data_IF_047717594815
#
_entry.id   IF_047717594815
#
_cell.length_a   1.000
_cell.length_b   1.000
_cell.length_c   1.000
_cell.angle_alpha   90.00
_cell.angle_beta   90.00
_cell.angle_gamma   90.00
#
_symmetry.space_group_name_H-M   'P 1'
#
loop_
_entity.id
_entity.type
_entity.pdbx_description
1 polymer ?
#
# COMPACT_ATOMS: atom_id res chain seq x y z
N UNK A 1 -16.59 1.06 2.89
CA UNK A 1 -16.63 2.40 2.27
C UNK A 1 -15.26 1.56 1.71
N UNK A 2 -15.88 1.96 -0.10
CA UNK A 2 -14.46 1.22 -0.92
C UNK A 2 -13.23 1.95 -1.03
N UNK A 3 -12.35 0.97 -0.30
CA UNK A 3 -11.07 1.32 -1.08
C UNK A 3 -10.57 1.38 -2.53
N UNK A 4 -10.72 2.08 -3.22
CA UNK A 4 -9.97 1.83 -4.53
C UNK A 4 -8.43 1.04 -4.58
N UNK A 5 -8.19 -0.34 -3.88
CA UNK A 5 -7.05 -0.70 -4.39
C UNK A 5 -6.18 -0.94 -5.57
N UNK A 6 -7.07 -0.74 -6.49
CA UNK A 6 -6.69 -1.15 -7.77
C UNK A 6 -5.62 0.17 -7.94
N UNK A 7 -5.50 1.24 -7.56
CA UNK A 7 -5.11 2.30 -7.55
C UNK A 7 -3.94 2.49 -7.27
N UNK A 8 -3.36 1.47 -6.55
CA UNK A 8 -2.12 1.05 -5.35
C UNK A 8 -0.95 1.01 -6.74
N UNK A 9 -1.36 -0.04 -7.41
CA UNK A 9 -0.59 -0.38 -8.32
C UNK A 9 -0.78 0.07 -10.24
N UNK A 10 -1.51 0.52 -10.45
CA UNK A 10 -2.05 1.50 -11.76
C UNK A 10 -2.77 2.65 -11.37
N UNK A 11 -2.36 3.59 -11.91
CA UNK A 11 -3.71 4.89 -12.27
C UNK A 11 -3.52 5.18 -13.69
N UNK A 12 -4.86 5.71 -14.22
CA UNK A 12 -5.14 6.41 -15.33
C UNK A 12 -3.82 7.26 -15.70
N UNK A 13 -3.98 8.17 -16.78
CA UNK A 13 -3.09 9.03 -17.29
C UNK A 13 -3.77 10.12 -16.86
N UNK A 14 -3.01 11.18 -16.20
CA UNK A 14 -3.18 12.31 -15.19
C UNK A 14 -3.31 12.51 -14.15
N UNK A 15 -3.52 11.52 -13.58
CA UNK A 15 -4.12 10.81 -12.02
C UNK A 15 -2.96 10.40 -11.49
N UNK A 16 -2.71 10.53 -9.93
CA UNK A 16 -1.75 10.10 -8.66
C UNK A 16 -1.97 8.81 -8.18
N UNK A 17 -1.00 8.20 -7.36
CA UNK A 17 -1.20 7.37 -6.41
C UNK A 17 -1.64 7.36 -5.30
N UNK A 18 -1.91 7.12 -4.51
CA UNK A 18 -2.64 7.71 -2.95
C UNK A 18 -1.20 8.40 -2.26
N UNK A 19 -1.76 9.51 -1.64
CA UNK A 19 -0.95 10.72 -1.59
C UNK A 19 0.15 10.47 -0.27
N UNK A 20 -0.08 9.41 0.50
CA UNK A 20 0.85 8.85 1.64
C UNK A 20 2.46 8.77 0.82
N UNK A 21 2.32 8.29 -0.27
CA UNK A 21 3.31 7.56 -1.16
C UNK A 21 4.59 8.87 -1.28
N UNK A 22 4.30 9.96 -1.96
CA UNK A 22 4.60 11.19 -2.00
C UNK A 22 4.86 12.42 -0.98
N UNK A 23 3.84 12.34 0.23
CA UNK A 23 4.39 12.80 1.39
C UNK A 23 4.96 12.20 2.12
N UNK A 24 5.70 10.47 2.22
CA UNK A 24 6.49 10.20 2.60
C UNK A 24 7.65 10.36 2.20
N UNK A 25 7.81 10.29 0.84
CA UNK A 25 9.69 9.98 0.06
C UNK A 25 9.67 12.23 0.22
N UNK A 26 8.73 12.70 -0.02
CA UNK A 26 8.93 14.43 -0.34
C UNK A 26 9.00 15.23 1.10
N UNK A 27 8.34 14.50 2.04
CA UNK A 27 8.15 15.15 3.45
C UNK A 27 9.25 14.57 4.40
N UNK A 28 9.42 13.37 4.09
CA UNK A 28 10.46 12.59 5.13
C UNK A 28 11.46 13.04 5.60
N UNK A 29 12.08 13.06 7.04
CA UNK A 29 13.69 12.74 7.09
C UNK A 29 14.17 11.87 6.52
N UNK A 30 16.05 12.63 6.71
CA UNK A 30 16.71 11.56 5.90
C UNK A 30 17.18 10.33 6.10
N UNK A 31 16.85 10.26 8.22
CA UNK A 31 17.14 8.79 8.65
C UNK A 31 16.13 8.59 8.52
N UNK A 32 14.90 8.74 8.15
CA UNK A 32 13.61 8.02 7.99
C UNK A 32 13.57 7.32 6.58
N UNK A 33 14.00 8.18 5.70
CA UNK A 33 13.65 7.88 4.49
C UNK A 33 14.56 6.62 4.28
N UNK A 34 16.29 6.77 4.86
CA UNK A 34 17.29 5.18 4.81
C UNK A 34 16.73 4.13 5.51
N UNK A 35 15.92 4.64 6.23
CA UNK A 35 15.62 3.50 7.55
C UNK A 35 14.31 2.80 6.87
N UNK A 36 13.58 3.49 6.06
CA UNK A 36 12.37 2.95 4.61
C UNK A 36 13.34 2.05 3.67
N UNK A 37 14.20 2.71 3.07
CA UNK A 37 14.54 2.26 1.95
C UNK A 37 14.60 3.19 0.92
N UNK A 38 14.07 4.28 1.01
CA UNK A 38 13.75 5.05 0.20
C UNK A 38 14.52 6.05 -0.67
N UNK A 39 14.30 6.78 -1.23
CA UNK A 39 15.33 8.07 -2.06
C UNK A 39 14.41 8.86 -2.39
N UNK A 40 14.30 9.96 -2.12
CA UNK A 40 13.72 11.20 -2.64
C UNK A 40 13.44 11.74 -4.11
N UNK A 41 12.84 10.58 -4.37
CA UNK A 41 12.58 11.00 -5.55
C UNK A 41 11.52 9.82 -6.28
N UNK A 42 10.52 10.04 -6.58
CA UNK A 42 9.12 9.37 -6.75
C UNK A 42 9.52 8.99 -8.34
N UNK A 43 10.38 9.10 -8.98
CA UNK A 43 10.20 8.98 -10.76
C UNK A 43 11.34 7.51 -10.60
N UNK A 44 11.67 7.07 -9.17
CA UNK A 44 12.42 5.38 -9.11
C UNK A 44 11.18 4.71 -8.84
N UNK A 45 9.95 4.91 -8.70
CA UNK A 45 9.18 3.77 -8.11
C UNK A 45 8.37 3.53 -9.11
N UNK A 46 8.02 2.24 -9.84
CA UNK A 46 6.95 2.05 -10.99
C UNK A 46 5.57 2.74 -10.75
N UNK A 47 5.11 2.14 -9.33
CA UNK A 47 3.35 2.63 -8.70
C UNK A 47 3.52 4.05 -8.64
N UNK A 48 4.52 4.99 -8.71
CA UNK A 48 4.01 6.21 -8.78
C UNK A 48 4.56 6.63 -10.12
N UNK A 49 4.80 6.20 -10.89
CA UNK A 49 5.11 7.03 -12.12
C UNK A 49 4.33 6.56 -12.91
N UNK A 50 3.10 5.53 -13.27
CA UNK A 50 2.21 4.88 -14.07
C UNK A 50 1.19 5.87 -14.96
N UNK A 51 0.73 6.88 -13.73
CA UNK A 51 -0.48 7.68 -14.34
C UNK A 51 0.51 9.09 -14.65
N UNK A 52 1.90 9.13 -14.76
CA UNK A 52 2.38 10.29 -16.00
C UNK A 52 2.05 11.68 -15.18
N UNK A 53 2.15 11.99 -13.71
CA UNK A 53 1.34 13.11 -13.11
C UNK A 53 2.16 12.89 -11.39
N UNK A 54 3.30 12.97 -11.42
CA UNK A 54 4.09 12.78 -9.81
C UNK A 54 3.78 14.23 -9.43
N UNK A 55 3.40 15.00 -10.06
CA UNK A 55 3.50 16.63 -9.36
C UNK A 55 2.34 17.55 -9.51
N UNK A 56 1.60 17.70 -8.60
CA UNK A 56 0.06 18.10 -8.72
C UNK A 56 0.64 20.13 -8.11
N UNK A 57 0.42 21.44 -8.99
CA UNK A 57 0.67 22.36 -8.47
C UNK A 57 0.10 22.88 -7.23
N UNK A 58 -0.79 23.01 -7.02
CA UNK A 58 -1.83 23.20 -5.63
C UNK A 58 -0.93 22.08 -4.53
N UNK A 59 -0.68 21.05 -4.49
CA UNK A 59 -0.28 20.03 -3.46
C UNK A 59 0.81 20.35 -3.22
N UNK A 60 1.14 20.03 -1.65
CA UNK A 60 2.38 20.65 -1.02
C UNK A 60 2.85 18.98 -0.01
N UNK A 61 3.15 18.23 -1.04
CA UNK A 61 3.14 16.85 -0.25
C UNK A 61 4.57 16.97 1.08
N UNK A 62 5.11 18.00 0.89
CA UNK A 62 6.05 18.48 2.16
C UNK A 62 5.14 19.06 3.76
N UNK A 63 4.61 20.09 3.35
CA UNK A 63 4.08 20.33 4.49
C UNK A 63 2.72 19.48 4.70
N UNK A 64 2.35 18.70 4.06
CA UNK A 64 1.07 17.70 4.21
C UNK A 64 1.69 16.24 4.96
N UNK A 65 2.88 15.76 4.60
CA UNK A 65 3.73 15.07 5.87
C UNK A 65 3.49 15.19 7.13
N UNK A 66 3.87 16.51 7.63
CA UNK A 66 3.46 17.04 9.06
C UNK A 66 1.94 17.00 9.31
N UNK A 67 1.34 17.21 8.67
CA UNK A 67 -0.23 17.47 9.14
C UNK A 67 -0.45 15.94 9.40
N UNK A 68 -0.52 14.98 8.51
CA UNK A 68 -0.11 13.31 8.63
C UNK A 68 0.51 13.00 10.03
N UNK A 69 1.83 13.26 10.08
CA UNK A 69 2.29 13.20 11.20
C UNK A 69 1.73 13.43 12.75
N UNK A 70 1.26 14.71 13.01
CA UNK A 70 0.78 15.19 13.82
C UNK A 70 -0.60 14.54 14.04
N UNK A 71 -1.37 14.45 12.99
CA UNK A 71 -2.51 13.70 12.91
C UNK A 71 -2.73 12.59 13.84
N UNK A 72 -1.71 11.23 13.32
CA UNK A 72 -0.80 10.42 14.26
C UNK A 72 -0.71 10.18 15.27
N UNK A 73 0.08 11.07 15.58
CA UNK A 73 0.21 11.54 17.50
C UNK A 73 -1.08 12.22 18.50
N UNK A 74 -2.07 12.79 17.45
CA UNK A 74 -3.39 13.25 18.04
C UNK A 74 -4.17 12.02 18.23
N UNK A 75 -5.11 11.34 17.36
CA UNK A 75 -5.32 10.06 17.35
C UNK A 75 -4.74 9.08 18.43
N UNK A 76 -3.36 8.99 18.89
CA UNK A 76 -3.07 8.34 19.86
C UNK A 76 -2.07 6.93 19.38
N UNK A 77 -1.75 7.20 17.52
CA UNK A 77 -0.96 6.12 17.81
C UNK A 77 0.87 6.22 18.60
N UNK A 78 0.97 5.06 18.81
CA UNK A 78 2.31 5.31 19.62
C UNK A 78 3.54 5.55 17.90
N UNK A 79 4.63 5.84 18.60
CA UNK A 79 5.76 5.64 17.86
C UNK A 79 6.04 4.43 16.75
N UNK A 80 6.35 3.19 17.64
CA UNK A 80 5.87 2.04 17.05
C UNK A 80 5.23 1.48 16.31
N UNK A 81 4.27 1.95 15.90
CA UNK A 81 2.56 1.54 15.24
C UNK A 81 3.06 2.43 14.16
N UNK A 82 3.35 4.14 14.13
CA UNK A 82 3.87 4.78 13.17
C UNK A 82 4.88 4.11 12.47
N UNK A 83 6.01 3.88 12.87
CA UNK A 83 6.76 2.83 12.37
C UNK A 83 6.73 1.65 11.84
N UNK A 84 5.92 0.61 12.25
CA UNK A 84 5.46 -0.24 11.08
C UNK A 84 4.16 -0.05 9.93
N UNK A 85 3.72 1.04 10.65
CA UNK A 85 2.61 2.04 9.41
C UNK A 85 3.58 2.54 8.54
N UNK A 86 4.76 2.79 8.66
CA UNK A 86 5.34 3.16 7.41
C UNK A 86 6.11 2.12 6.88
N UNK A 87 6.80 1.36 7.51
CA UNK A 87 7.52 0.43 6.90
C UNK A 87 6.26 -0.26 6.05
N UNK A 88 5.38 -0.90 6.77
CA UNK A 88 4.22 -1.29 5.60
C UNK A 88 3.90 -0.46 3.73
N UNK A 89 3.86 0.46 4.74
CA UNK A 89 3.87 1.40 3.04
C UNK A 89 4.80 1.75 2.20
N UNK A 90 6.19 1.64 2.88
CA UNK A 90 7.43 1.90 2.11
C UNK A 90 7.54 0.38 1.56
N UNK A 91 7.21 -0.99 2.12
CA UNK A 91 7.21 -2.50 1.32
C UNK A 91 6.22 -2.21 0.16
N UNK A 92 5.06 -1.30 0.09
CA UNK A 92 4.13 -2.18 -1.32
C UNK A 92 4.86 -1.08 -2.51
N UNK A 93 5.62 -0.16 -2.19
CA UNK A 93 6.79 0.82 -3.18
C UNK A 93 8.00 -0.04 -3.50
N UNK A 94 8.56 -0.70 -2.69
CA UNK A 94 9.55 -2.15 -3.12
C UNK A 94 8.72 -3.37 -3.72
N UNK A 95 7.94 -3.62 -3.47
CA UNK A 95 7.08 -4.75 -3.57
C UNK A 95 7.03 -4.24 -5.54
N UNK A 96 6.80 -3.38 -6.08
CA UNK A 96 6.11 -2.28 -7.33
C UNK A 96 7.86 -2.03 -8.12
N UNK A 97 8.51 -2.46 -7.69
CA UNK A 97 10.09 -2.28 -8.00
C UNK A 97 10.65 -3.85 -8.15
N UNK A 98 10.19 -4.52 -8.15
CA UNK A 98 10.28 -6.19 -7.79
C UNK A 98 10.33 -6.21 -9.40
N UNK A 99 12.02 -6.67 -10.01
CA UNK A 99 12.23 -6.72 -11.69
C UNK A 99 12.05 -8.35 -11.94
N UNK A 100 11.42 -8.69 -12.85
CA UNK A 100 11.04 -10.12 -13.22
C UNK A 100 12.34 -10.50 -14.13
N UNK A 101 12.78 -11.52 -14.30
CA UNK A 101 13.58 -12.02 -15.42
C UNK A 101 13.06 -13.19 -16.15
N UNK A 102 13.23 -14.22 -17.24
CA UNK A 102 12.66 -14.90 -17.58
C UNK A 102 13.88 -16.06 -18.06
N UNK A 103 13.62 -17.48 -17.08
CA UNK A 103 14.62 -18.76 -17.00
C UNK A 103 13.64 -19.72 -17.62
N UNK A 104 14.51 -20.40 -18.52
CA UNK A 104 13.24 -21.58 -19.13
C UNK A 104 11.84 -21.49 -19.22
N UNK A 105 11.78 -20.29 -19.15
CA UNK A 105 9.96 -20.17 -19.40
C UNK A 105 9.43 -19.49 -18.25
N UNK A 106 9.80 -19.93 -16.68
CA UNK A 106 9.51 -19.04 -15.39
C UNK A 106 9.94 -17.88 -14.98
N UNK A 107 9.14 -17.61 -14.46
CA UNK A 107 9.37 -15.75 -13.57
C UNK A 107 10.77 -16.10 -12.38
N UNK A 108 12.06 -15.76 -12.49
CA UNK A 108 12.98 -15.12 -11.72
C UNK A 108 13.25 -13.91 -11.03
N UNK A 109 13.51 -13.77 -10.24
CA UNK A 109 13.56 -12.26 -9.65
C UNK A 109 15.58 -12.06 -10.14
N UNK A 110 15.47 -10.50 -10.55
CA UNK A 110 16.80 -10.56 -11.03
C UNK A 110 17.62 -9.54 -10.24
N UNK A 111 16.69 -8.75 -9.34
CA UNK A 111 17.46 -7.98 -8.43
C UNK A 111 17.06 -8.23 -6.57
N UNK A 112 18.14 -8.73 -5.78
CA UNK A 112 17.71 -9.24 -5.04
C UNK A 112 17.33 -7.90 -3.67
N UNK A 113 18.00 -6.76 -4.19
CA UNK A 113 17.52 -5.74 -3.22
C UNK A 113 16.43 -5.06 -2.95
N UNK A 114 15.71 -5.36 -3.49
CA UNK A 114 14.16 -5.35 -3.03
C UNK A 114 13.49 -6.22 -2.35
N UNK A 115 13.78 -7.80 -2.78
CA UNK A 115 13.82 -8.75 -1.66
C UNK A 115 14.32 -8.28 -0.15
N UNK A 116 15.73 -7.80 -0.08
CA UNK A 116 16.12 -7.24 1.20
C UNK A 116 15.09 -6.31 1.85
N UNK A 117 14.98 -5.32 1.09
CA UNK A 117 14.48 -4.53 1.39
C UNK A 117 12.88 -4.87 2.24
N UNK A 118 12.27 -5.86 1.21
CA UNK A 118 10.75 -6.40 1.75
C UNK A 118 11.01 -6.93 2.77
N UNK A 119 11.58 -7.70 2.99
CA UNK A 119 11.92 -9.02 4.25
C UNK A 119 12.41 -8.58 5.42
N UNK A 120 12.77 -7.03 5.50
CA UNK A 120 13.38 -6.33 6.91
C UNK A 120 12.22 -5.80 6.89
N UNK A 121 11.11 -4.87 5.60
CA UNK A 121 10.49 -4.00 6.19
C UNK A 121 9.02 -4.99 6.61
N UNK A 122 8.94 -5.97 6.33
CA UNK A 122 7.21 -6.77 7.01
C UNK A 122 7.75 -7.88 7.35
N UNK A 123 8.93 -7.59 8.09
CA UNK A 123 9.80 -8.86 8.70
C UNK A 123 9.50 -10.11 8.93
N UNK A 124 9.69 -10.71 7.14
CA UNK A 124 9.68 -11.75 6.69
C UNK A 124 10.66 -12.21 5.97
N UNK A 125 10.64 -13.77 5.78
CA UNK A 125 12.35 -14.58 5.37
C UNK A 125 11.94 -14.30 3.91
N UNK A 126 13.27 -14.14 3.82
CA UNK A 126 13.74 -13.41 2.45
C UNK A 126 13.68 -14.59 1.22
N UNK A 127 13.87 -15.71 1.54
CA UNK A 127 13.41 -16.96 0.50
C UNK A 127 12.38 -17.10 0.46
N UNK A 128 11.40 -17.24 1.49
CA UNK A 128 9.88 -17.70 1.02
C UNK A 128 9.26 -16.56 0.92
N UNK A 129 9.45 -14.95 1.04
CA UNK A 129 9.16 -13.99 0.41
C UNK A 129 9.16 -14.17 -1.20
N UNK A 130 10.86 -14.80 -1.88
CA UNK A 130 11.22 -14.92 -3.11
C UNK A 130 10.32 -16.07 -4.00
N UNK A 131 10.06 -17.44 -3.42
CA UNK A 131 9.38 -18.20 -3.40
C UNK A 131 7.62 -18.00 -3.79
N UNK A 132 7.38 -17.15 -2.77
CA UNK A 132 5.86 -16.94 -3.10
C UNK A 132 5.33 -15.87 -3.81
N UNK A 133 6.41 -15.12 -4.49
CA UNK A 133 6.59 -14.07 -5.60
C UNK A 133 6.79 -14.57 -7.11
N UNK A 134 7.35 -15.73 -6.67
CA UNK A 134 7.84 -16.75 -8.03
C UNK A 134 7.22 -18.19 -8.32
N UNK A 135 6.63 -18.77 -7.09
CA UNK A 135 5.74 -19.81 -7.12
C UNK A 135 4.36 -19.85 -6.86
N UNK A 136 3.65 -20.42 -7.63
CA UNK A 136 2.28 -21.35 -6.91
C UNK A 136 2.25 -22.05 -5.95
N UNK A 137 1.03 -22.48 -4.71
CA UNK A 137 0.70 -23.51 -4.30
C UNK A 137 -0.40 -24.09 -4.59
N UNK A 138 -0.60 -24.98 -5.16
CA UNK A 138 -2.39 -25.75 -5.39
C UNK A 138 -2.38 -27.09 -4.26
N UNK A 139 -3.03 -26.85 -3.76
CA UNK A 139 -3.72 -28.04 -3.34
C UNK A 139 -4.91 -29.18 -3.87
N UNK A 140 -4.47 -30.10 -4.22
CA UNK A 140 -5.12 -30.73 -5.68
C UNK A 140 -5.27 -32.48 -4.38
N UNK A 141 -6.44 -32.52 -4.16
CA UNK A 141 -7.05 -34.10 -3.58
C UNK A 141 -5.91 -34.55 -2.09
N UNK A 142 -5.62 -33.29 -1.27
CA UNK A 142 -4.81 -33.39 -0.41
C UNK A 142 -2.58 -33.40 -0.81
N UNK A 143 -3.05 -33.66 -1.67
CA UNK A 143 -1.52 -33.16 -2.24
C UNK A 143 -0.95 -31.49 -2.29
N UNK A 144 0.42 -31.17 -2.04
CA UNK A 144 0.81 -29.78 -2.28
C UNK A 144 1.60 -29.89 -3.34
N UNK A 145 1.22 -29.04 -4.20
CA UNK A 145 2.08 -28.66 -5.62
C UNK A 145 2.42 -27.38 -5.69
N UNK A 146 4.00 -27.57 -5.39
CA UNK A 146 4.20 -25.68 -5.88
C UNK A 146 4.90 -26.31 -7.30
N UNK A 147 4.45 -24.97 -7.88
CA UNK A 147 4.86 -24.61 -9.34
C UNK A 147 5.37 -23.60 -9.34
N UNK A 148 6.49 -22.94 -10.62
CA UNK A 148 6.96 -21.61 -11.14
C UNK A 148 5.13 -21.08 -11.64
N UNK A 149 5.37 -19.84 -11.70
CA UNK A 149 4.78 -19.14 -12.27
C UNK A 149 5.74 -18.32 -13.48
N UNK A 150 4.64 -18.04 -14.92
CA UNK A 150 5.48 -17.08 -15.59
C UNK A 150 5.34 -15.47 -15.18
N UNK A 151 6.36 -14.73 -16.35
CA UNK A 151 6.28 -13.83 -16.03
C UNK A 151 5.11 -12.57 -15.75
N UNK A 152 4.38 -12.85 -16.76
CA UNK A 152 2.44 -12.30 -16.39
C UNK A 152 1.94 -12.91 -14.84
N UNK A 153 1.84 -13.85 -14.57
CA UNK A 153 1.52 -14.16 -13.21
C UNK A 153 2.35 -13.72 -12.30
N UNK A 154 3.41 -14.21 -12.09
CA UNK A 154 4.46 -13.31 -11.14
C UNK A 154 4.31 -12.17 -10.92
N UNK A 155 4.21 -10.98 -11.94
CA UNK A 155 3.63 -10.13 -12.06
C UNK A 155 2.44 -9.44 -11.14
N UNK A 156 1.39 -9.55 -12.46
CA UNK A 156 0.17 -10.36 -11.30
C UNK A 156 0.03 -10.62 -9.78
N UNK A 157 1.08 -11.47 -9.23
CA UNK A 157 0.93 -11.83 -7.67
C UNK A 157 1.19 -10.91 -7.07
N UNK A 158 2.61 -10.30 -7.58
CA UNK A 158 2.97 -8.96 -6.86
C UNK A 158 2.09 -7.86 -6.58
N UNK A 159 1.30 -7.66 -8.11
CA UNK A 159 0.39 -6.55 -7.43
C UNK A 159 -1.35 -6.76 -6.74
N UNK A 160 -1.32 -8.08 -7.06
CA UNK A 160 -2.37 -8.36 -6.25
C UNK A 160 -2.11 -8.22 -4.48
N UNK A 161 -0.70 -8.81 -4.58
CA UNK A 161 -0.02 -8.76 -2.75
C UNK A 161 0.01 -7.27 -2.52
N UNK A 162 0.57 -6.58 -3.33
CA UNK A 162 0.80 -4.62 -2.83
C UNK A 162 -0.74 -4.07 -2.62
N UNK A 163 -2.13 -4.68 -3.46
CA UNK A 163 -3.33 -4.57 -3.00
C UNK A 163 -3.71 -5.10 -2.19
N UNK A 164 -3.08 -6.59 -1.72
CA UNK A 164 -3.81 -7.11 -0.39
C UNK A 164 -3.04 -6.11 0.80
N UNK A 165 -1.53 -5.79 0.87
CA UNK A 165 -1.25 -5.50 1.88
C UNK A 165 -2.01 -4.11 2.17
N UNK A 166 -1.93 -3.04 1.21
CA UNK A 166 -2.12 -1.70 1.46
C UNK A 166 -3.79 -1.52 1.98
N UNK A 167 -4.49 -2.53 1.58
CA UNK A 167 -5.82 -2.64 2.01
C UNK A 167 -6.01 -3.10 3.14
N UNK A 168 -5.25 -4.05 3.46
CA UNK A 168 -5.29 -4.55 4.87
C UNK A 168 -4.76 -3.51 5.73
N UNK A 169 -3.86 -3.02 5.99
CA UNK A 169 -3.41 -1.55 6.43
C UNK A 169 -4.21 -0.34 6.54
N UNK A 170 -5.14 -0.40 5.19
CA UNK A 170 -6.08 1.03 5.51
C UNK A 170 -6.82 0.01 6.71
N UNK A 171 -7.46 -0.79 6.37
CA UNK A 171 -8.51 -1.64 7.52
C UNK A 171 -8.11 -1.61 8.56
N UNK A 172 -7.21 -1.63 8.92
CA UNK A 172 -6.21 -1.71 10.33
C UNK A 172 -6.16 -0.30 11.22
N UNK A 173 -5.90 0.66 9.83
CA UNK A 173 -6.09 2.09 10.44
C UNK A 173 -7.67 2.57 10.69
N UNK A 174 -8.53 2.31 9.95
CA UNK A 174 -9.66 2.88 10.52
C UNK A 174 -10.48 2.01 11.47
N UNK A 175 -10.04 0.45 11.74
CA UNK A 175 -10.29 0.31 12.72
C UNK A 175 -9.67 0.87 14.15
N UNK A 176 -8.47 1.09 13.91
CA UNK A 176 -7.41 1.95 15.38
C UNK A 176 -7.95 3.32 15.25
N UNK A 177 -8.16 4.27 14.26
CA UNK A 177 -9.51 5.52 14.43
C UNK A 177 -10.60 5.10 15.33
N UNK A 178 -11.15 4.40 14.95
CA UNK A 178 -12.84 3.81 15.39
C UNK A 178 -12.43 3.58 16.84
N UNK A 179 -11.51 2.36 17.20
CA UNK A 179 -11.17 2.27 18.80
C UNK A 179 -10.58 3.67 19.29
N UNK A 180 -9.93 4.49 18.53
CA UNK A 180 -9.90 6.26 19.39
C UNK A 180 -10.99 6.61 19.76
N UNK A 181 -11.47 7.08 18.32
CA UNK A 181 -12.72 7.99 18.62
C UNK A 181 -13.88 7.37 19.49
N UNK A 182 -13.99 6.12 19.66
CA UNK A 182 -14.60 5.02 20.79
C UNK A 182 -15.05 5.23 21.62
N UNK A 183 -16.22 6.27 22.25
CA UNK A 183 -16.44 7.00 23.71
C UNK A 183 -16.44 5.68 24.76
N UNK A 184 -16.02 5.75 25.76
CA UNK A 184 -16.23 4.77 26.78
C UNK A 184 -17.49 4.88 27.19
N UNK A 185 -18.06 3.62 26.99
CA UNK A 185 -19.54 2.92 27.63
C UNK A 185 -19.65 3.86 29.00
N UNK A 186 -20.14 5.18 29.21
CA UNK A 186 -20.80 5.18 30.76
C UNK A 186 -22.04 4.91 30.65
N UNK A 187 -22.39 4.28 31.68
CA UNK A 187 -24.18 3.63 31.33
C UNK A 187 -25.04 4.42 31.54
N UNK A 188 -24.69 6.14 31.63
CA UNK A 188 -25.61 7.12 31.55
C UNK A 188 -26.12 7.89 30.15
N UNK A 189 -25.54 6.76 29.13
CA UNK A 189 -25.71 7.38 27.56
C UNK A 189 -26.50 6.59 26.82
N UNK A 190 -26.88 5.77 27.74
CA UNK A 190 -28.02 4.53 26.69
C UNK A 190 -29.46 4.91 25.70
N UNK A 191 -29.02 6.58 25.95
CA UNK A 191 -30.64 6.91 25.15
C UNK A 191 -29.85 8.36 24.34
N UNK A 192 -28.81 8.41 24.15
CA UNK A 192 -27.84 9.70 22.82
C UNK A 192 -28.52 9.00 20.99
N UNK A 193 -29.09 10.35 21.33
CA UNK A 193 -29.54 10.05 20.04
C UNK A 193 -27.59 10.50 18.85
N UNK A 194 -27.80 9.58 17.48
CA UNK A 194 -26.38 9.39 16.79
C UNK A 194 -27.00 10.30 15.51
N UNK A 195 -26.21 11.10 15.32
CA UNK A 195 -25.87 12.24 13.96
C UNK A 195 -25.21 11.35 12.94
N UNK A 196 -25.28 10.34 11.35
CA UNK A 196 -25.19 10.24 10.83
C UNK A 196 -24.29 10.82 9.82
N UNK A 197 -22.75 11.60 9.51
CA UNK A 197 -22.95 11.88 8.37
C UNK A 197 -22.10 11.28 7.30
N UNK A 198 -23.16 11.28 5.69
CA UNK A 198 -22.41 10.58 4.54
C UNK A 198 -21.75 11.31 3.78
N UNK A 199 -20.41 10.96 3.37
CA UNK A 199 -19.16 11.05 2.69
C UNK A 199 -19.07 10.13 1.84
N UNK A 200 -19.46 10.24 0.32
CA UNK A 200 -18.87 9.22 -0.38
C UNK A 200 -18.57 9.26 -1.90
N UNK A 201 -18.05 8.57 -2.64
CA UNK A 201 -17.64 9.41 -4.02
C UNK A 201 -19.06 9.20 -4.27
N UNK A 202 -18.98 10.49 -5.35
CA UNK A 202 -20.23 11.16 -6.16
C UNK A 202 -20.11 10.25 -7.41
N UNK A 203 -20.79 10.33 -8.44
CA UNK A 203 -21.33 9.66 -9.88
C UNK A 203 -19.89 10.32 -10.48
N UNK A 204 -18.44 8.99 -10.88
CA UNK A 204 -17.76 9.01 -11.86
C UNK A 204 -18.07 8.89 -13.17
N UNK A 205 -17.83 9.34 -13.95
CA UNK A 205 -17.84 9.21 -15.48
C UNK A 205 -16.25 9.31 -16.16
N UNK A 206 -15.37 8.24 -16.44
CA UNK A 206 -14.36 8.98 -17.29
C UNK A 206 -14.46 8.24 -18.58
N UNK A 207 -13.05 8.38 -19.12
CA UNK A 207 -13.13 7.59 -20.90
C UNK A 207 -13.04 6.22 -20.61
N UNK A 208 -12.53 5.62 -19.74
CA UNK A 208 -12.81 4.13 -19.29
C UNK A 208 -13.30 4.07 -17.88
N UNK A 209 -14.42 3.32 -17.86
CA UNK A 209 -14.91 2.75 -16.34
C UNK A 209 -14.50 1.30 -16.22
N UNK A 210 -14.13 1.28 -15.23
CA UNK A 210 -13.82 -0.41 -14.71
C UNK A 210 -14.86 -0.60 -13.47
N UNK A 211 -14.41 -1.56 -12.88
CA UNK A 211 -15.93 -2.51 -11.73
C UNK A 211 -16.06 -1.38 -10.73
N UNK A 212 -15.05 -0.44 -10.41
CA UNK A 212 -14.63 0.34 -9.45
C UNK A 212 -15.89 0.90 -9.68
N UNK A 213 -16.37 1.89 -10.66
CA UNK A 213 -16.88 2.74 -10.94
C UNK A 213 -18.68 2.18 -11.08
N UNK A 214 -18.77 0.97 -11.17
CA UNK A 214 -19.99 0.30 -11.28
C UNK A 214 -20.61 0.02 -9.81
N UNK A 215 -19.72 0.17 -8.63
CA UNK A 215 -19.59 0.21 -7.45
C UNK A 215 -20.19 1.33 -6.92
#
# INVERSE_FOLDING_TARGET
>A
YLLEKSRVVHQNHGERNFHIFYQIIEGGEEDLLRHLGLERNTQQYQYLVKGNCPKVSSINDRSDWKVVRKALTVIGFSENEVEELLNIIASVLHLGNVQYGEEEGNACITSDTQIKYLARLLGVNGSALTEALTHKKIIAKGEELVSPLNLEQASSARDALSKAIYGRTFTWLVNKINTSLAYMQDESYKNCSVIGLLDIYGFEVFQHNSFEQFC
#
